data_IF_357476600080
#
_entry.id   IF_357476600080
#
_cell.length_a   1.000
_cell.length_b   1.000
_cell.length_c   1.000
_cell.angle_alpha   90.00
_cell.angle_beta   90.00
_cell.angle_gamma   90.00
#
_symmetry.space_group_name_H-M   'P 1'
#
loop_
_entity.id
_entity.type
_entity.pdbx_description
1 polymer ?
#
# COMPACT_ATOMS: atom_id res chain seq x y z
N UNK A 1 67.38 -35.81 -14.56
CA UNK A 1 67.70 -36.49 -13.47
C UNK A 1 68.29 -35.27 -12.19
N UNK A 2 67.13 -35.19 -10.75
CA UNK A 2 67.29 -34.44 -10.01
C UNK A 2 68.21 -33.57 -9.13
N UNK A 3 67.36 -32.88 -8.49
CA UNK A 3 67.71 -31.72 -7.41
C UNK A 3 69.38 -30.70 -7.29
N UNK A 4 69.40 -29.49 -7.09
CA UNK A 4 69.77 -28.81 -5.62
C UNK A 4 69.00 -27.45 -6.03
N UNK A 5 68.34 -26.92 -4.99
CA UNK A 5 68.96 -25.95 -3.91
C UNK A 5 69.49 -24.47 -4.31
N UNK A 6 69.19 -23.59 -3.62
CA UNK A 6 68.98 -23.10 -1.90
C UNK A 6 68.32 -21.45 -1.97
N UNK A 7 67.42 -20.89 -1.27
CA UNK A 7 67.58 -19.85 -0.73
C UNK A 7 68.14 -17.90 -1.48
N UNK A 8 66.87 -17.27 -1.90
CA UNK A 8 66.14 -16.74 -0.60
C UNK A 8 66.28 -15.24 -1.08
N UNK A 9 65.03 -14.39 -0.93
CA UNK A 9 65.16 -12.74 -1.60
C UNK A 9 63.56 -12.28 -1.26
N UNK A 10 63.43 -11.19 -0.07
CA UNK A 10 62.20 -11.11 0.21
C UNK A 10 61.77 -9.98 -1.04
N UNK A 11 60.83 -10.51 -2.08
CA UNK A 11 60.02 -9.70 -2.59
C UNK A 11 58.22 -9.92 -1.90
N UNK A 12 58.38 -8.46 -1.79
CA UNK A 12 56.99 -8.51 -1.17
C UNK A 12 55.88 -8.34 -1.97
N UNK A 13 54.93 -9.28 -1.80
CA UNK A 13 53.03 -9.41 -2.39
C UNK A 13 52.71 -8.06 -2.57
N UNK A 14 53.11 -6.89 -3.50
CA UNK A 14 52.22 -6.35 -3.77
C UNK A 14 51.24 -7.01 -3.65
N UNK A 15 50.55 -7.27 -2.92
CA UNK A 15 48.42 -6.97 -3.14
C UNK A 15 48.03 -6.18 -3.96
N UNK A 16 48.00 -6.33 -5.41
CA UNK A 16 47.62 -4.99 -6.13
C UNK A 16 45.97 -5.41 -6.02
N UNK A 17 45.37 -5.01 -5.14
CA UNK A 17 44.09 -4.65 -5.05
C UNK A 17 43.86 -3.58 -5.77
N UNK A 18 43.50 -4.20 -7.15
CA UNK A 18 42.38 -3.71 -7.82
C UNK A 18 40.86 -3.41 -6.81
N UNK A 19 40.76 -2.15 -5.79
CA UNK A 19 40.07 -1.22 -5.86
C UNK A 19 39.68 -0.80 -7.25
N UNK A 20 38.67 -1.59 -8.18
CA UNK A 20 37.97 -1.16 -9.20
C UNK A 20 36.77 0.19 -8.42
N UNK A 21 37.28 1.52 -8.63
CA UNK A 21 35.73 2.34 -8.61
C UNK A 21 34.69 1.29 -9.38
N UNK A 22 33.53 0.95 -8.70
CA UNK A 22 32.62 0.75 -9.76
C UNK A 22 32.01 2.43 -10.46
N UNK A 23 32.89 2.94 -11.32
CA UNK A 23 32.79 3.04 -12.83
C UNK A 23 31.17 2.81 -13.52
N UNK A 24 30.07 2.70 -12.89
CA UNK A 24 29.03 2.66 -13.57
C UNK A 24 28.88 4.01 -14.30
N UNK A 25 29.26 3.50 -15.62
CA UNK A 25 29.29 4.59 -16.86
C UNK A 25 27.96 5.34 -16.85
N UNK A 26 27.66 6.10 -16.33
CA UNK A 26 26.47 7.41 -16.09
C UNK A 26 26.11 6.66 -17.41
N UNK A 27 24.91 6.52 -17.39
CA UNK A 27 23.75 6.09 -18.39
C UNK A 27 22.70 7.38 -17.99
N UNK A 28 21.58 7.99 -19.73
CA UNK A 28 21.16 9.04 -19.24
C UNK A 28 19.79 7.90 -18.76
N UNK A 29 19.00 8.53 -17.78
CA UNK A 29 18.50 7.84 -16.61
C UNK A 29 19.04 6.74 -15.69
N UNK A 30 19.75 6.70 -15.83
CA UNK A 30 20.20 5.79 -14.55
C UNK A 30 19.89 6.40 -13.32
N UNK A 31 19.48 6.08 -11.82
CA UNK A 31 19.08 6.61 -10.63
C UNK A 31 20.11 6.17 -9.85
N UNK A 32 20.41 7.21 -8.92
CA UNK A 32 20.96 7.00 -7.49
C UNK A 32 19.64 7.90 -6.13
N UNK A 33 19.55 6.73 -5.39
CA UNK A 33 18.69 7.40 -4.02
C UNK A 33 19.68 7.20 -2.92
N UNK A 34 19.08 8.70 -2.60
CA UNK A 34 19.64 8.97 -1.14
C UNK A 34 18.96 8.05 0.02
N UNK A 35 19.41 7.12 0.97
CA UNK A 35 18.81 6.62 1.41
C UNK A 35 18.18 7.16 2.91
N UNK A 36 19.11 8.33 3.09
CA UNK A 36 18.67 9.23 4.55
C UNK A 36 17.17 10.22 4.30
N UNK A 37 17.88 11.05 2.66
CA UNK A 37 16.51 11.88 2.53
C UNK A 37 15.25 11.52 1.59
N UNK A 38 15.71 10.22 0.79
CA UNK A 38 14.40 9.14 0.21
C UNK A 38 14.65 10.22 -1.28
N UNK A 39 15.20 11.25 -1.67
CA UNK A 39 16.15 12.19 -2.90
C UNK A 39 16.02 11.09 -3.87
N UNK A 40 15.56 11.15 -4.75
CA UNK A 40 16.48 10.30 -6.24
C UNK A 40 16.93 11.60 -6.84
N UNK A 41 18.37 10.98 -8.01
CA UNK A 41 19.22 11.59 -8.39
C UNK A 41 18.90 11.11 -9.82
N UNK A 42 18.69 11.33 -10.51
CA UNK A 42 18.58 10.51 -12.42
C UNK A 42 19.57 11.37 -13.26
N UNK A 43 20.44 10.89 -13.56
CA UNK A 43 20.98 11.39 -14.68
C UNK A 43 21.07 11.81 -16.43
N UNK A 44 21.50 12.67 -16.78
CA UNK A 44 20.98 13.70 -17.64
C UNK A 44 22.41 13.74 -18.41
N UNK A 45 21.87 14.19 -19.70
CA UNK A 45 22.92 14.97 -20.55
C UNK A 45 22.66 16.28 -20.55
N UNK A 46 23.63 16.98 -20.36
CA UNK A 46 24.30 18.43 -20.39
C UNK A 46 24.01 18.90 -22.02
N UNK A 47 24.25 20.53 -22.14
CA UNK A 47 23.94 21.23 -23.76
C UNK A 47 25.94 20.66 -24.02
N UNK A 48 27.01 20.56 -23.22
CA UNK A 48 28.12 20.51 -24.24
C UNK A 48 27.96 19.25 -23.89
N UNK A 49 27.32 18.08 -23.70
CA UNK A 49 27.96 16.47 -23.85
C UNK A 49 28.14 15.75 -22.46
N UNK A 50 28.95 16.71 -21.77
CA UNK A 50 29.05 15.70 -20.23
C UNK A 50 27.55 15.44 -19.28
N UNK A 51 27.45 14.87 -18.23
CA UNK A 51 26.57 14.11 -17.54
C UNK A 51 26.34 15.31 -16.33
N UNK A 52 25.03 15.26 -15.88
CA UNK A 52 24.58 15.82 -15.17
C UNK A 52 23.69 15.26 -14.82
N UNK A 53 23.32 15.77 -13.17
CA UNK A 53 22.17 15.07 -12.53
C UNK A 53 21.02 15.73 -12.15
N UNK A 54 19.59 15.49 -12.26
CA UNK A 54 18.28 15.78 -11.89
C UNK A 54 18.12 16.01 -10.51
N UNK A 55 17.85 16.53 -9.40
CA UNK A 55 17.51 15.94 -8.06
C UNK A 55 15.41 16.21 -8.30
N UNK A 56 14.98 15.35 -7.69
CA UNK A 56 13.99 14.42 -7.76
C UNK A 56 13.68 13.97 -6.76
N UNK A 57 12.69 14.92 -6.02
CA UNK A 57 11.88 14.51 -4.56
C UNK A 57 10.44 13.67 -5.27
N UNK A 58 10.76 12.77 -4.74
CA UNK A 58 9.47 11.44 -5.11
C UNK A 58 7.99 11.96 -4.12
N UNK A 59 7.33 11.27 -4.77
CA UNK A 59 5.71 11.60 -4.32
C UNK A 59 5.67 11.33 -3.57
N UNK A 60 5.92 9.68 -3.30
CA UNK A 60 6.19 8.48 -2.24
C UNK A 60 6.64 8.91 -0.92
N UNK A 61 6.89 10.10 -0.59
CA UNK A 61 7.39 10.50 0.76
C UNK A 61 6.46 10.70 1.69
N UNK A 62 5.36 10.68 1.78
CA UNK A 62 4.20 10.73 2.24
C UNK A 62 4.40 9.92 3.11
N UNK A 63 4.61 10.07 4.69
CA UNK A 63 4.07 8.68 5.56
C UNK A 63 2.78 8.62 6.39
N UNK A 64 1.92 7.96 5.87
CA UNK A 64 0.47 8.40 6.46
C UNK A 64 0.37 7.35 7.40
N UNK A 65 -0.33 6.78 8.15
CA UNK A 65 -1.50 5.92 8.76
C UNK A 65 -2.68 5.75 7.93
N UNK A 66 -3.15 4.55 7.95
CA UNK A 66 -4.88 4.56 7.00
C UNK A 66 -5.01 3.53 8.22
N UNK A 67 -6.49 3.68 9.01
CA UNK A 67 -7.40 3.04 9.72
C UNK A 67 -8.26 3.54 9.34
N UNK A 68 -8.88 1.73 8.20
CA UNK A 68 -10.08 2.02 7.90
C UNK A 68 -10.92 1.23 8.95
N UNK A 69 -12.15 1.72 8.69
CA UNK A 69 -13.67 0.80 9.34
C UNK A 69 -14.25 0.55 8.47
N UNK A 70 -15.20 -0.92 8.68
CA UNK A 70 -15.94 -0.99 7.35
C UNK A 70 -17.29 -1.62 8.50
N UNK A 71 -18.52 -0.42 7.73
CA UNK A 71 -19.76 -0.62 8.89
C UNK A 71 -21.03 -2.08 7.76
N UNK A 72 -21.24 -2.80 8.01
CA UNK A 72 -23.08 -3.53 6.84
C UNK A 72 -23.84 -2.21 7.40
N UNK A 73 -24.25 -1.82 6.21
CA UNK A 73 -25.59 -0.90 6.33
C UNK A 73 -26.89 -1.97 5.93
N UNK A 74 -28.15 -1.49 5.54
CA UNK A 74 -29.33 -2.42 4.99
C UNK A 74 -29.09 -2.69 4.04
N UNK A 75 -29.68 -3.89 3.07
CA UNK A 75 -29.64 -3.72 1.80
C UNK A 75 -28.45 -5.01 1.53
N UNK A 76 -27.14 -4.93 1.92
CA UNK A 76 -26.42 -5.66 1.52
C UNK A 76 -25.36 -4.67 0.88
N UNK A 77 -25.29 -3.36 1.34
CA UNK A 77 -24.80 -2.28 0.79
C UNK A 77 -23.47 -1.91 2.10
N UNK A 78 -22.46 -1.97 1.85
CA UNK A 78 -21.68 -1.54 3.14
C UNK A 78 -20.56 0.27 3.08
N UNK A 79 -20.42 0.69 4.09
CA UNK A 79 -19.90 1.61 4.36
C UNK A 79 -18.30 1.33 4.98
N UNK A 80 -17.71 2.26 3.48
CA UNK A 80 -16.30 2.04 3.74
C UNK A 80 -15.78 3.37 4.61
N UNK A 81 -14.71 3.69 5.43
CA UNK A 81 -14.12 4.74 6.33
C UNK A 81 -13.04 4.37 6.19
N UNK A 82 -11.84 5.57 5.86
CA UNK A 82 -10.53 5.54 6.10
C UNK A 82 -10.53 6.98 7.24
N UNK A 83 -9.65 6.56 8.31
CA UNK A 83 -8.81 7.81 8.74
C UNK A 83 -7.46 7.84 8.35
N UNK A 84 -7.12 8.55 7.06
CA UNK A 84 -6.14 8.85 7.12
C UNK A 84 -5.36 9.58 7.72
N UNK A 85 -3.74 9.71 7.88
CA UNK A 85 -3.19 10.70 8.89
C UNK A 85 -1.76 10.80 9.16
N UNK A 86 -1.54 11.95 8.01
CA UNK A 86 -0.44 12.42 7.68
C UNK A 86 0.72 12.33 9.21
N UNK A 87 1.69 11.61 8.97
CA UNK A 87 2.56 11.66 10.22
C UNK A 87 3.19 12.75 10.37
N UNK A 88 3.19 13.09 11.94
CA UNK A 88 4.03 14.63 12.15
C UNK A 88 5.79 14.63 11.76
N UNK A 89 6.21 13.56 11.55
CA UNK A 89 7.30 12.95 11.33
C UNK A 89 7.26 13.23 9.28
N UNK A 90 6.21 13.22 8.46
CA UNK A 90 6.57 12.83 7.52
C UNK A 90 7.16 14.45 6.80
N UNK A 91 7.68 14.29 5.57
CA UNK A 91 8.77 15.02 4.94
C UNK A 91 7.99 15.75 4.05
N UNK A 92 6.50 15.28 3.90
CA UNK A 92 5.54 16.02 2.36
C UNK A 92 4.33 15.98 2.68
N UNK A 93 3.22 16.71 2.24
CA UNK A 93 1.90 17.12 2.84
C UNK A 93 1.54 16.08 1.75
N UNK A 94 0.44 15.62 2.14
CA UNK A 94 -0.44 15.15 1.48
C UNK A 94 -1.62 15.48 -0.08
N UNK A 95 -1.69 15.76 -0.77
CA UNK A 95 -2.52 15.71 -2.03
C UNK A 95 -3.35 14.92 -2.60
N UNK A 96 -3.12 13.79 -2.42
CA UNK A 96 -4.27 13.09 -2.53
C UNK A 96 -4.47 11.93 -2.49
N UNK A 97 -5.29 11.12 -1.78
CA UNK A 97 -5.66 9.92 -1.52
C UNK A 97 -6.28 9.01 -2.54
N UNK A 98 -6.21 7.50 -2.87
CA UNK A 98 -6.65 7.23 -3.92
C UNK A 98 -7.05 5.45 -3.07
N UNK A 99 -8.09 4.71 -3.28
CA UNK A 99 -8.54 3.82 -2.86
C UNK A 99 -9.13 3.25 -3.99
N UNK A 100 -8.59 2.29 -4.37
CA UNK A 100 -9.49 1.23 -5.63
C UNK A 100 -10.72 0.79 -5.30
N UNK A 101 -11.92 0.88 -5.87
CA UNK A 101 -13.14 0.89 -5.72
C UNK A 101 -13.71 0.31 -7.52
N UNK A 102 -15.08 -0.01 -6.96
CA UNK A 102 -15.79 -0.73 -8.37
C UNK A 102 -16.52 0.75 -8.37
N UNK A 103 -16.64 0.55 -9.87
CA UNK A 103 -18.00 1.57 -10.49
C UNK A 103 -18.95 2.06 -9.77
N UNK A 104 -19.75 0.88 -9.36
CA UNK A 104 -21.00 1.04 -8.64
C UNK A 104 -20.47 1.31 -7.01
N UNK A 105 -19.46 2.23 -6.95
CA UNK A 105 -19.38 2.21 -5.47
C UNK A 105 -19.74 4.39 -5.26
N UNK A 106 -20.59 4.86 -4.50
CA UNK A 106 -21.05 6.30 -4.04
C UNK A 106 -20.37 6.92 -3.22
N UNK A 107 -19.81 8.14 -2.99
CA UNK A 107 -19.11 8.64 -2.50
C UNK A 107 -19.79 9.83 -1.78
N UNK A 108 -20.27 9.45 -0.61
CA UNK A 108 -20.61 10.37 0.34
C UNK A 108 -19.93 11.74 0.65
N UNK A 109 -18.89 11.50 1.63
CA UNK A 109 -17.95 12.25 2.66
C UNK A 109 -16.98 12.30 2.45
N UNK A 110 -16.14 13.34 2.14
CA UNK A 110 -14.53 13.44 2.56
C UNK A 110 -14.25 15.08 3.77
N UNK A 111 -14.00 14.72 5.10
CA UNK A 111 -13.98 15.82 5.88
C UNK A 111 -12.07 15.95 6.08
N UNK A 112 -11.38 17.04 6.04
CA UNK A 112 -10.45 16.59 7.07
C UNK A 112 -10.50 17.20 7.95
N UNK A 113 -9.47 16.87 9.51
CA UNK A 113 -9.43 17.59 10.41
C UNK A 113 -8.49 17.88 10.80
N UNK A 114 -8.35 19.22 11.92
CA UNK A 114 -6.96 19.51 11.91
C UNK A 114 -6.56 20.66 10.85
N UNK A 115 -7.17 21.54 10.66
CA UNK A 115 -7.09 22.50 9.40
C UNK A 115 -6.78 23.84 10.86
N UNK A 116 -5.78 24.36 10.32
CA UNK A 116 -5.41 25.70 10.30
C UNK A 116 -5.64 26.25 8.88
N UNK A 117 -7.49 26.83 9.10
CA UNK A 117 -8.06 27.99 8.86
C UNK A 117 -8.10 28.17 6.92
N UNK A 118 -7.86 27.25 6.35
CA UNK A 118 -8.47 27.18 5.33
C UNK A 118 -9.44 25.78 4.98
N UNK A 119 -10.85 26.39 4.52
CA UNK A 119 -12.33 25.72 4.12
C UNK A 119 -11.26 25.05 2.31
N UNK A 120 -11.73 23.88 2.54
CA UNK A 120 -11.44 23.43 1.12
C UNK A 120 -12.24 22.13 1.30
N UNK A 121 -13.03 21.76 0.52
CA UNK A 121 -14.08 20.87 0.41
C UNK A 121 -13.07 19.74 -0.41
N UNK A 122 -12.45 18.62 0.12
CA UNK A 122 -11.95 17.67 -0.51
C UNK A 122 -13.02 16.79 -1.39
N UNK A 123 -12.61 16.49 -2.70
CA UNK A 123 -13.82 15.66 -3.82
C UNK A 123 -13.39 14.98 -4.06
N UNK A 124 -14.18 14.01 -4.02
CA UNK A 124 -14.15 12.86 -4.40
C UNK A 124 -14.28 12.60 -5.91
N UNK A 125 -13.54 11.50 -6.56
CA UNK A 125 -13.95 10.97 -8.65
C UNK A 125 -13.71 9.83 -8.22
N UNK A 126 -14.78 9.03 -8.46
CA UNK A 126 -14.70 7.72 -9.09
C UNK A 126 -13.97 7.75 -10.71
N UNK A 127 -12.62 7.84 -10.81
CA UNK A 127 -11.66 7.67 -11.85
C UNK A 127 -11.68 6.26 -12.53
N UNK A 128 -11.68 5.99 -14.05
CA UNK A 128 -11.10 5.11 -14.29
C UNK A 128 -9.38 5.09 -14.32
N UNK A 129 -8.58 4.60 -14.06
CA UNK A 129 -7.00 3.85 -14.53
C UNK A 129 -7.36 3.89 -15.71
N UNK A 130 -6.55 5.18 -16.80
CA UNK A 130 -5.76 4.96 -18.21
C UNK A 130 -5.34 3.77 -18.37
N UNK A 131 -4.66 3.12 -17.59
CA UNK A 131 -3.89 1.77 -17.34
C UNK A 131 -3.99 0.71 -17.06
N UNK A 132 -5.60 0.61 -16.72
CA UNK A 132 -6.06 -0.09 -15.82
C UNK A 132 -7.49 -0.87 -15.91
N UNK A 133 -8.11 -1.75 -15.73
CA UNK A 133 -9.14 -2.41 -15.49
C UNK A 133 -10.22 -1.99 -14.29
N UNK A 134 -9.18 -0.69 -13.66
CA UNK A 134 -10.11 -0.32 -12.24
C UNK A 134 -10.50 0.72 -11.86
N UNK A 135 -11.30 1.14 -11.50
CA UNK A 135 -11.81 2.57 -10.78
C UNK A 135 -11.08 2.31 -9.58
N UNK A 136 -10.88 4.07 -9.16
CA UNK A 136 -10.22 4.94 -8.52
C UNK A 136 -11.24 4.99 -7.83
N UNK A 137 -11.34 5.60 -6.46
CA UNK A 137 -12.11 6.63 -5.61
C UNK A 137 -10.97 7.21 -4.98
N UNK A 138 -10.61 8.75 -5.95
CA UNK A 138 -9.58 9.65 -5.74
C UNK A 138 -9.92 10.37 -4.79
N UNK A 139 -9.78 11.13 -3.98
CA UNK A 139 -9.86 11.63 -2.61
C UNK A 139 -8.86 12.92 -3.05
N UNK A 140 -9.13 14.25 -3.74
CA UNK A 140 -8.68 15.33 -3.82
C UNK A 140 -9.00 16.60 -2.82
N UNK A 141 -8.00 17.89 -2.50
CA UNK A 141 -8.39 18.77 -1.39
C UNK A 141 -7.17 19.33 -1.44
N UNK A 142 -7.10 20.96 -0.17
CA UNK A 142 -6.10 21.19 0.28
C UNK A 142 -5.26 19.99 0.34
N UNK A 143 -3.42 20.56 0.28
CA UNK A 143 -3.23 19.78 0.87
C UNK A 143 -2.91 19.46 2.54
N UNK A 144 -2.66 18.33 2.79
CA UNK A 144 -2.62 18.19 4.10
C UNK A 144 -1.57 17.75 4.87
N UNK A 145 -1.22 18.55 5.92
CA UNK A 145 0.54 19.10 6.26
C UNK A 145 0.81 18.04 7.73
N UNK A 146 1.77 17.75 7.95
CA UNK A 146 2.21 16.32 8.62
C UNK A 146 1.55 16.95 10.15
N UNK A 147 0.70 15.74 10.24
CA UNK A 147 -0.34 16.10 12.08
C UNK A 147 -1.39 16.07 11.64
N UNK A 148 -1.90 16.51 10.86
CA UNK A 148 -3.56 16.65 10.42
C UNK A 148 -3.64 15.12 9.69
N UNK A 149 -5.35 14.70 9.47
CA UNK A 149 -5.79 13.84 8.95
C UNK A 149 -7.21 14.45 8.34
N UNK A 150 -7.50 13.12 7.49
CA UNK A 150 -8.73 13.10 6.25
C UNK A 150 -9.29 11.81 6.54
N UNK A 151 -10.68 12.22 6.69
CA UNK A 151 -11.44 11.34 6.68
C UNK A 151 -12.23 11.25 5.30
N UNK A 152 -12.03 9.51 4.43
CA UNK A 152 -12.66 9.31 3.40
C UNK A 152 -13.93 8.47 3.89
N UNK A 153 -15.23 8.76 3.15
CA UNK A 153 -15.89 7.79 2.97
C UNK A 153 -16.78 7.20 1.60
N UNK A 154 -17.15 6.09 1.70
CA UNK A 154 -18.01 5.16 0.52
C UNK A 154 -18.54 4.43 0.84
N UNK A 155 -19.74 4.41 -0.22
CA UNK A 155 -20.48 2.98 0.10
C UNK A 155 -20.24 1.76 -1.24
N UNK A 156 -20.34 1.10 -1.09
CA UNK A 156 -20.20 -0.20 -1.98
C UNK A 156 -21.45 -1.20 -1.52
N UNK A 157 -21.60 -1.89 -2.46
CA UNK A 157 -22.34 -2.86 -2.85
C UNK A 157 -21.49 -4.33 -2.52
N UNK A 158 -19.87 -4.34 -2.78
CA UNK A 158 -19.05 -5.47 -2.72
C UNK A 158 -17.92 -5.45 -1.15
N UNK A 159 -17.69 -6.67 -1.05
CA UNK A 159 -17.28 -7.14 -0.08
C UNK A 159 -16.15 -6.36 0.39
N UNK A 160 -15.47 -6.48 1.43
CA UNK A 160 -14.05 -5.84 1.75
C UNK A 160 -13.36 -7.22 1.19
N UNK A 161 -11.73 -6.57 1.08
CA UNK A 161 -10.55 -7.42 0.82
C UNK A 161 -9.07 -6.73 0.90
N UNK A 162 -8.31 -7.40 1.36
CA UNK A 162 -7.22 -6.59 0.96
C UNK A 162 -6.56 -5.75 0.01
N UNK A 163 -6.14 -4.69 0.05
CA UNK A 163 -5.63 -3.84 -1.22
C UNK A 163 -4.57 -2.90 -0.84
N UNK A 164 -3.74 -2.51 -2.05
CA UNK A 164 -2.80 -1.38 -1.70
C UNK A 164 -3.58 -0.27 -2.23
N UNK A 165 -3.44 0.88 -1.05
CA UNK A 165 -4.06 2.04 -1.35
C UNK A 165 -3.13 3.11 -1.40
N UNK A 166 -3.20 4.15 -2.06
CA UNK A 166 -1.96 5.03 -2.26
C UNK A 166 -2.49 6.65 -1.71
N UNK A 167 -1.61 6.63 -0.93
CA UNK A 167 -1.43 8.50 -0.44
C UNK A 167 -0.15 8.98 -0.99
N UNK A 168 -0.48 10.15 -1.69
CA UNK A 168 0.26 10.98 -2.67
C UNK A 168 0.42 12.03 -2.09
N UNK A 169 2.21 12.47 -1.97
CA UNK A 169 2.30 13.71 -1.72
C UNK A 169 2.65 14.71 -2.34
N UNK A 170 2.59 16.14 -1.98
CA UNK A 170 3.41 17.25 -2.79
C UNK A 170 4.63 16.95 -2.94
N UNK A 171 5.02 17.11 -4.48
CA UNK A 171 6.12 16.59 -5.06
C UNK A 171 6.68 17.76 -5.44
N UNK A 172 7.63 18.70 -5.41
CA UNK A 172 7.90 20.20 -6.42
C UNK A 172 8.55 19.09 -7.49
N UNK A 173 8.26 20.02 -8.60
CA UNK A 173 8.74 19.67 -9.82
C UNK A 173 10.38 19.49 -10.23
N UNK A 174 10.46 18.32 -10.63
CA UNK A 174 12.12 18.17 -10.99
C UNK A 174 12.92 19.16 -11.53
N UNK A 175 13.96 20.11 -10.89
CA UNK A 175 14.50 20.91 -11.48
C UNK A 175 15.87 20.75 -12.69
N UNK A 176 15.74 20.85 -13.37
CA UNK A 176 16.83 20.38 -14.61
C UNK A 176 17.55 21.37 -14.22
N UNK A 177 18.76 21.05 -14.89
CA UNK A 177 20.05 22.00 -14.81
C UNK A 177 20.28 22.96 -15.91
N UNK A 178 19.29 22.64 -16.94
CA UNK A 178 19.18 24.09 -18.15
C UNK A 178 18.08 23.89 -18.97
N UNK A 179 17.58 24.59 -19.08
CA UNK A 179 16.18 24.87 -19.43
C UNK A 179 15.42 24.16 -20.52
N UNK A 180 17.07 23.61 -21.27
CA UNK A 180 16.80 23.32 -23.11
C UNK A 180 16.83 21.29 -22.35
N UNK A 181 17.15 21.23 -21.47
CA UNK A 181 18.09 19.77 -20.76
C UNK A 181 16.85 19.34 -20.73
N UNK A 182 15.38 19.77 -20.34
CA UNK A 182 13.78 18.83 -20.22
C UNK A 182 13.57 18.89 -21.59
N UNK A 183 13.81 19.51 -22.55
CA UNK A 183 13.10 18.94 -24.22
C UNK A 183 14.11 18.72 -24.90
N UNK A 184 15.66 18.30 -24.67
CA UNK A 184 16.13 17.38 -25.59
C UNK A 184 15.99 16.32 -25.68
N UNK A 185 16.18 15.56 -26.47
CA UNK A 185 15.21 14.21 -27.17
C UNK A 185 16.47 13.44 -26.59
N UNK A 186 17.74 13.04 -26.10
CA UNK A 186 18.61 12.41 -25.54
C UNK A 186 18.44 12.34 -24.28
N UNK A 187 17.42 13.17 -23.18
CA UNK A 187 17.39 12.77 -21.85
C UNK A 187 15.98 12.45 -22.14
N UNK A 188 15.28 12.04 -22.84
CA UNK A 188 13.76 11.23 -22.82
C UNK A 188 14.31 9.70 -22.11
N UNK A 189 14.80 9.18 -21.50
CA UNK A 189 15.04 7.99 -20.47
C UNK A 189 15.01 8.62 -19.33
N UNK A 190 15.85 9.50 -18.72
CA UNK A 190 15.90 10.07 -17.53
C UNK A 190 14.66 10.92 -17.17
N UNK A 191 13.43 11.57 -18.92
CA UNK A 191 12.04 12.15 -18.28
C UNK A 191 11.42 11.22 -18.16
N UNK A 192 11.41 10.15 -18.55
CA UNK A 192 10.51 8.64 -18.45
C UNK A 192 10.61 8.32 -17.11
N UNK A 193 11.91 8.37 -16.27
CA UNK A 193 12.10 7.90 -14.80
C UNK A 193 11.47 9.09 -14.36
N UNK A 194 12.12 10.63 -14.18
CA UNK A 194 11.21 11.51 -13.59
C UNK A 194 9.62 11.76 -13.82
N UNK A 195 9.34 11.30 -14.06
CA UNK A 195 7.93 11.37 -14.82
C UNK A 195 7.29 10.12 -13.85
N UNK A 196 8.36 8.60 -13.91
CA UNK A 196 7.63 7.76 -12.95
C UNK A 196 7.78 7.92 -11.90
N UNK A 197 8.20 8.99 -11.03
CA UNK A 197 8.34 9.39 -9.81
C UNK A 197 7.60 10.07 -9.36
N UNK A 198 7.20 10.92 -9.93
CA UNK A 198 5.85 12.31 -10.24
C UNK A 198 4.41 11.39 -9.75
N UNK A 199 3.78 11.95 -8.36
CA UNK A 199 2.53 11.47 -7.91
C UNK A 199 1.27 10.92 -8.81
N UNK A 200 1.24 11.65 -10.13
CA UNK A 200 0.37 11.29 -11.20
C UNK A 200 0.90 9.83 -11.59
N UNK A 201 1.62 9.39 -11.86
CA UNK A 201 2.54 8.41 -12.42
C UNK A 201 3.71 6.97 -11.87
N UNK A 202 3.45 7.20 -11.06
CA UNK A 202 4.14 6.00 -10.16
C UNK A 202 4.82 6.46 -8.74
N UNK A 203 5.14 7.21 -8.52
CA UNK A 203 5.88 7.60 -7.43
C UNK A 203 4.75 8.13 -5.96
N UNK A 204 3.96 7.05 -5.36
CA UNK A 204 3.03 7.46 -4.68
C UNK A 204 3.44 6.43 -3.63
N UNK A 205 3.07 6.46 -2.16
CA UNK A 205 3.25 5.81 -1.24
C UNK A 205 2.39 4.48 -1.39
N UNK A 206 2.08 3.34 -1.23
CA UNK A 206 1.69 2.66 -0.78
C UNK A 206 1.62 2.05 0.20
N UNK A 207 0.13 2.06 0.85
CA UNK A 207 -0.28 1.62 2.31
C UNK A 207 -1.50 0.44 1.84
N UNK A 208 -0.81 -0.80 3.22
CA UNK A 208 -1.87 -1.67 2.63
C UNK A 208 -2.63 -1.83 3.44
N UNK A 209 -3.57 -2.13 2.95
CA UNK A 209 -5.14 -1.73 3.83
C UNK A 209 -6.14 -2.49 3.02
N UNK A 210 -7.61 -2.30 3.10
CA UNK A 210 -8.47 -2.75 2.47
C UNK A 210 -9.47 -1.75 1.27
N UNK A 211 -10.09 -2.64 0.48
CA UNK A 211 -10.70 -1.94 -0.34
C UNK A 211 -12.08 -2.81 -0.77
N UNK A 212 -13.41 -2.11 -1.05
CA UNK A 212 -14.18 -2.84 -1.69
C UNK A 212 -14.05 -3.83 -2.77
N UNK A 213 -13.25 -4.54 -2.50
CA UNK A 213 -12.74 -5.57 -3.97
C UNK A 213 -13.26 -6.46 -4.42
N UNK A 214 -14.56 -6.89 -3.78
CA UNK A 214 -14.95 -8.00 -4.10
C UNK A 214 -15.92 -8.37 -4.43
N UNK A 215 -17.11 -8.45 -5.56
CA UNK A 215 -18.44 -8.53 -5.93
C UNK A 215 -19.45 -9.04 -5.16
N UNK A 216 -20.59 -9.19 -4.60
CA UNK A 216 -21.30 -10.23 -3.84
C UNK A 216 -21.39 -11.36 -3.95
N UNK A 217 -21.38 -11.61 -5.32
CA UNK A 217 -21.54 -13.07 -6.10
C UNK A 217 -20.19 -13.77 -5.51
N UNK A 218 -18.98 -13.06 -4.85
CA UNK A 218 -17.74 -13.92 -4.84
C UNK A 218 -17.71 -14.82 -3.72
N UNK A 219 -18.70 -14.30 -2.74
CA UNK A 219 -19.24 -14.77 -1.29
C UNK A 219 -20.70 -15.27 -1.01
N UNK A 220 -21.38 -15.90 -1.94
CA UNK A 220 -22.94 -15.91 -2.64
C UNK A 220 -23.37 -17.32 -1.34
N UNK A 221 -22.89 -18.18 -1.04
CA UNK A 221 -22.77 -19.00 -0.47
C UNK A 221 -21.96 -18.89 1.26
N UNK A 222 -22.64 -19.96 2.47
CA UNK A 222 -21.85 -19.62 3.55
C UNK A 222 -20.53 -20.27 3.27
N UNK A 223 -20.41 -21.30 2.46
CA UNK A 223 -18.96 -21.88 2.30
C UNK A 223 -17.73 -21.25 1.40
N UNK A 224 -18.78 -20.32 0.71
CA UNK A 224 -17.74 -19.22 -0.12
C UNK A 224 -16.87 -18.29 0.82
N UNK A 225 -17.76 -17.47 1.45
CA UNK A 225 -17.54 -16.77 2.60
C UNK A 225 -16.43 -17.01 2.99
N UNK A 226 -17.08 -18.12 4.04
CA UNK A 226 -15.53 -18.90 5.11
C UNK A 226 -14.43 -19.41 3.91
N UNK A 227 -14.48 -19.56 2.83
CA UNK A 227 -13.03 -20.07 2.00
C UNK A 227 -12.41 -18.68 2.21
N UNK A 228 -13.35 -17.47 1.54
CA UNK A 228 -12.59 -15.79 1.79
C UNK A 228 -12.11 -15.26 3.22
N UNK A 229 -12.82 -15.78 4.05
CA UNK A 229 -12.36 -15.62 5.36
C UNK A 229 -11.03 -16.18 6.01
N UNK A 230 -10.83 -17.61 5.26
CA UNK A 230 -10.08 -18.66 5.49
C UNK A 230 -8.76 -17.83 4.59
N UNK A 231 -8.89 -17.43 3.26
CA UNK A 231 -7.77 -16.72 2.82
C UNK A 231 -7.05 -15.30 3.27
N UNK A 232 -8.41 -15.02 3.83
CA UNK A 232 -7.65 -13.12 4.42
C UNK A 232 -7.40 -13.20 5.75
N UNK A 233 -7.35 -14.64 6.16
CA UNK A 233 -7.00 -15.07 7.67
C UNK A 233 -5.38 -15.50 7.23
N UNK A 234 -5.29 -15.66 6.39
CA UNK A 234 -3.72 -16.53 6.14
C UNK A 234 -2.85 -15.58 5.79
N UNK A 235 -3.33 -14.30 4.35
CA UNK A 235 -3.06 -13.14 4.09
C UNK A 235 -2.32 -12.51 5.32
N UNK A 236 -3.77 -11.97 6.30
CA UNK A 236 -3.38 -11.36 7.58
C UNK A 236 -2.05 -11.91 8.64
N UNK A 237 -1.92 -13.10 8.69
CA UNK A 237 -1.13 -13.97 9.22
C UNK A 237 0.01 -13.72 8.68
N UNK A 238 0.13 -13.82 7.33
CA UNK A 238 1.98 -14.26 6.36
C UNK A 238 2.18 -13.02 5.98
N UNK A 239 1.66 -12.64 4.66
CA UNK A 239 2.06 -11.36 4.01
C UNK A 239 2.46 -10.20 4.51
N UNK A 240 0.76 -9.79 5.03
CA UNK A 240 0.76 -8.85 5.79
C UNK A 240 1.20 -8.39 6.81
N UNK A 241 1.66 -9.32 7.64
CA UNK A 241 1.95 -9.10 9.08
C UNK A 241 0.79 -8.50 10.13
N UNK A 242 -0.25 -9.09 9.82
CA UNK A 242 -1.19 -7.82 10.53
C UNK A 242 -1.72 -8.53 11.93
N UNK A 243 -1.15 -9.66 11.95
CA UNK A 243 -1.94 -10.55 13.02
C UNK A 243 -0.76 -10.82 13.67
N UNK A 244 0.02 -10.53 15.08
CA UNK A 244 2.00 -10.59 15.64
C UNK A 244 1.60 -12.14 15.88
N UNK A 245 1.31 -12.73 17.04
CA UNK A 245 1.83 -13.66 17.72
C UNK A 245 1.28 -15.27 17.11
N UNK A 246 2.01 -15.89 16.38
CA UNK A 246 2.12 -17.38 15.91
C UNK A 246 0.85 -18.07 16.60
N UNK A 247 0.71 -18.34 17.75
CA UNK A 247 -0.25 -18.50 18.21
C UNK A 247 -1.82 -18.41 18.13
N UNK A 248 -2.08 -16.74 17.73
CA UNK A 248 -2.99 -16.43 17.80
C UNK A 248 -3.64 -16.57 15.96
N UNK A 249 -2.49 -16.81 15.14
CA UNK A 249 -3.13 -17.00 13.63
C UNK A 249 -3.61 -18.45 13.66
N UNK A 250 -2.86 -19.37 14.61
CA UNK A 250 -3.16 -20.74 14.48
C UNK A 250 -4.59 -21.28 15.55
N UNK A 251 -4.87 -20.23 15.89
CA UNK A 251 -6.09 -20.57 17.35
C UNK A 251 -7.27 -19.99 16.44
N UNK A 252 -7.07 -18.74 15.93
CA UNK A 252 -8.04 -18.41 14.23
C UNK A 252 -8.28 -19.32 13.43
N UNK A 253 -7.43 -19.73 12.96
CA UNK A 253 -7.35 -20.85 12.08
C UNK A 253 -7.51 -21.90 12.17
N UNK A 254 -7.89 -22.82 13.52
CA UNK A 254 -8.60 -24.13 14.29
C UNK A 254 -9.86 -23.77 14.30
N UNK A 255 -10.23 -22.22 14.79
CA UNK A 255 -12.04 -22.17 14.44
C UNK A 255 -12.66 -21.91 13.62
N UNK A 256 -11.98 -21.46 12.17
CA UNK A 256 -12.12 -21.54 10.86
C UNK A 256 -12.23 -23.10 10.67
N UNK A 257 -11.53 -23.72 10.41
CA UNK A 257 -11.50 -25.14 9.72
C UNK A 257 -12.69 -25.80 10.80
N UNK A 258 -12.69 -25.96 12.06
CA UNK A 258 -13.74 -26.42 12.85
C UNK A 258 -15.48 -25.95 12.15
N UNK A 259 -15.24 -24.61 11.58
CA UNK A 259 -16.77 -24.04 10.77
C UNK A 259 -16.90 -24.66 9.82
N UNK A 260 -15.63 -24.87 9.01
CA UNK A 260 -15.63 -25.66 8.08
C UNK A 260 -16.32 -26.86 7.83
N UNK A 261 -15.70 -27.89 8.95
CA UNK A 261 -16.22 -29.04 9.07
C UNK A 261 -18.11 -29.11 9.72
N UNK A 262 -18.21 -28.16 10.66
CA UNK A 262 -19.48 -28.41 10.60
C UNK A 262 -20.60 -27.66 9.85
N UNK A 263 -20.03 -26.53 8.56
CA UNK A 263 -20.98 -26.67 7.47
C UNK A 263 -20.72 -27.35 6.71
N UNK A 264 -19.92 -28.60 6.24
CA UNK A 264 -20.07 -29.49 5.02
C UNK A 264 -20.79 -30.66 6.07
N UNK A 265 -21.27 -30.57 6.98
CA UNK A 265 -22.23 -31.41 7.79
C UNK A 265 -23.49 -31.18 8.20
N UNK A 266 -23.71 -29.77 7.02
CA UNK A 266 -24.62 -29.32 7.08
C UNK A 266 -25.69 -28.75 8.64
N UNK A 267 -23.94 -28.39 9.44
CA UNK A 267 -24.84 -27.87 10.99
C UNK A 267 -24.36 -26.58 11.36
N UNK A 268 -25.45 -25.83 10.72
CA UNK A 268 -25.90 -24.55 10.92
C UNK A 268 -25.38 -23.36 11.58
N UNK A 269 -26.26 -24.37 12.93
CA UNK A 269 -26.28 -23.52 14.28
C UNK A 269 -24.96 -23.70 14.64
N UNK A 270 -24.49 -25.44 14.72
CA UNK A 270 -23.11 -24.98 14.80
C UNK A 270 -22.49 -24.35 14.62
N UNK A 271 -21.92 -24.01 13.37
CA UNK A 271 -21.58 -22.98 12.43
C UNK A 271 -21.90 -21.75 13.19
N UNK A 272 -22.88 -21.27 13.38
CA UNK A 272 -23.19 -20.07 13.89
C UNK A 272 -22.58 -19.74 15.55
N UNK A 273 -22.69 -20.76 16.41
CA UNK A 273 -22.13 -20.98 17.58
C UNK A 273 -20.51 -20.85 17.26
N UNK A 274 -20.11 -21.41 16.67
CA UNK A 274 -18.27 -21.04 16.32
C UNK A 274 -18.02 -19.61 15.76
N UNK A 275 -19.00 -19.36 14.64
CA UNK A 275 -18.53 -17.85 14.30
C UNK A 275 -18.64 -16.85 15.11
N UNK A 276 -19.83 -17.10 16.19
CA UNK A 276 -19.80 -15.55 17.48
C UNK A 276 -18.56 -16.26 17.79
N UNK A 277 -18.06 -16.90 18.45
CA UNK A 277 -16.51 -17.41 19.25
C UNK A 277 -15.32 -17.01 18.32
N UNK A 278 -15.75 -16.98 17.68
CA UNK A 278 -14.71 -16.67 16.26
C UNK A 278 -14.77 -14.97 16.32
N UNK A 279 -15.78 -14.50 16.11
CA UNK A 279 -15.72 -12.90 16.34
C UNK A 279 -15.38 -12.27 18.00
N UNK A 280 -15.90 -12.53 18.68
CA UNK A 280 -15.48 -12.45 20.30
C UNK A 280 -13.87 -12.82 20.44
N UNK A 281 -13.24 -13.83 19.47
CA UNK A 281 -11.88 -13.81 19.31
C UNK A 281 -11.22 -12.76 18.56
N UNK A 282 -11.96 -12.05 18.07
CA UNK A 282 -11.00 -10.68 17.00
C UNK A 282 -11.08 -9.88 17.98
N UNK A 283 -12.53 -9.31 18.39
CA UNK A 283 -12.94 -7.76 19.36
C UNK A 283 -12.16 -8.28 20.50
N UNK A 284 -11.76 -9.18 20.83
CA UNK A 284 -10.94 -9.14 22.47
C UNK A 284 -8.80 -8.96 21.45
N UNK A 285 -8.98 -9.03 20.65
CA UNK A 285 -7.62 -8.79 20.02
C UNK A 285 -6.94 -8.15 19.08
N UNK A 286 -8.48 -6.95 19.14
CA UNK A 286 -8.20 -6.05 18.07
C UNK A 286 -7.24 -4.83 18.42
N UNK A 287 -6.57 -4.22 17.79
CA UNK A 287 -5.36 -2.95 18.43
C UNK A 287 -4.46 -3.21 19.37
N UNK A 288 -4.03 -4.80 20.20
CA UNK A 288 -3.23 -5.51 20.33
C UNK A 288 -2.28 -6.21 19.68
N UNK A 289 -2.88 -6.68 18.78
CA UNK A 289 -2.44 -8.00 18.49
C UNK A 289 -3.21 -8.42 16.79
N UNK A 290 -3.97 -7.33 16.53
CA UNK A 290 -4.58 -7.29 15.36
C UNK A 290 -4.68 -6.09 14.99
N UNK A 291 -4.24 -5.61 13.40
CA UNK A 291 -4.36 -4.61 12.89
C UNK A 291 -5.52 -4.03 12.21
N UNK A 292 -6.09 -2.42 12.69
CA UNK A 292 -7.18 -2.44 11.90
C UNK A 292 -8.02 -2.85 10.79
N UNK A 293 -6.73 -2.81 9.65
CA UNK A 293 -7.26 -3.57 8.34
C UNK A 293 -7.10 -4.80 8.41
N UNK A 294 -6.51 -5.45 8.97
CA UNK A 294 -7.03 -7.25 9.27
C UNK A 294 -8.10 -7.43 10.58
N UNK A 295 -8.78 -6.60 10.99
CA UNK A 295 -9.82 -6.71 12.20
C UNK A 295 -10.82 -5.84 11.01
N UNK A 296 -10.83 -5.04 10.38
CA UNK A 296 -12.06 -4.52 9.91
C UNK A 296 -12.12 -5.72 8.54
N UNK A 297 -11.52 -5.79 7.46
CA UNK A 297 -11.88 -7.43 6.66
C UNK A 297 -12.44 -8.82 7.38
N UNK A 298 -11.82 -8.83 8.69
CA UNK A 298 -12.22 -10.59 8.83
C UNK A 298 -13.55 -9.99 9.40
N UNK A 299 -14.07 -9.05 10.22
CA UNK A 299 -15.08 -8.76 10.77
C UNK A 299 -16.14 -8.51 9.85
N UNK A 300 -15.95 -7.66 8.76
CA UNK A 300 -17.16 -7.42 7.97
C UNK A 300 -17.56 -9.08 7.16
N UNK A 301 -16.21 -9.95 7.04
CA UNK A 301 -17.03 -11.55 6.33
C UNK A 301 -17.56 -11.99 7.31
N UNK A 302 -17.05 -11.92 8.42
CA UNK A 302 -17.88 -12.62 9.63
C UNK A 302 -19.12 -12.17 10.03
N UNK A 303 -19.22 -10.72 9.50
CA UNK A 303 -20.61 -10.34 10.11
C UNK A 303 -21.43 -10.73 8.31
N UNK A 304 -21.17 -10.33 7.45
CA UNK A 304 -21.92 -11.48 6.20
C UNK A 304 -21.90 -12.71 6.17
N UNK A 305 -21.55 -13.82 6.77
CA UNK A 305 -21.63 -15.10 7.21
C UNK A 305 -22.59 -15.21 8.54
N UNK A 306 -22.47 -14.30 9.26
CA UNK A 306 -23.62 -14.27 10.10
C UNK A 306 -24.92 -14.53 9.67
N UNK A 307 -24.94 -13.11 8.66
CA UNK A 307 -26.37 -13.10 8.21
C UNK A 307 -26.80 -13.72 7.11
N UNK A 308 -25.94 -14.85 6.53
CA UNK A 308 -26.35 -16.06 5.57
C UNK A 308 -26.49 -17.29 6.59
N UNK A 309 -26.35 -17.58 7.58
CA UNK A 309 -26.69 -18.34 8.67
C UNK A 309 -27.73 -18.33 9.65
N UNK A 310 -28.04 -16.99 9.54
CA UNK A 310 -29.45 -16.70 10.09
C UNK A 310 -30.85 -17.30 9.47
N UNK A 311 -31.64 -17.49 10.06
CA UNK A 311 -32.89 -17.94 9.01
C UNK A 311 -33.78 -16.90 8.74
#
# INVERSE_FOLDING_TARGET
MTLAKLFGGATGTVLVGLLMPALLVAQVGSQRRDPVAGIVYVSVLLHDGSFGEVRVTAADRVDADVIPEVTKLGGGVWTYRYLVRVRAGSTQRLMFFEVPCPESAVIHNIQGLGFSAREGTWNAVARQQLTGDRSICEATGPELSPGDSLVVTFESANLPGFDALHAIGDAPDAVWPCGECASDPRNRPARAVIDSLDGTRGGWAVVQSLSPRRPPSAASTPIETLHLLNEDLTYACGPLAGIGPPGICQSLQAKLNAMDASLTRGQASATAGALGAFAAGLDALRGEHITASAYAVLSALTTHLRGQLSP
#
